data_IF_843001953581
#
_entry.id   IF_843001953581
#
_cell.length_a   1.000
_cell.length_b   1.000
_cell.length_c   1.000
_cell.angle_alpha   90.00
_cell.angle_beta   90.00
_cell.angle_gamma   90.00
#
_symmetry.space_group_name_H-M   'P 1'
#
loop_
_entity.id
_entity.type
_entity.pdbx_description
1 polymer ?
#
# COMPACT_ATOMS: atom_id res chain seq x y z
N UNK A 1 8.28 -36.26 -18.05
CA UNK A 1 9.68 -36.53 -19.04
C UNK A 1 10.33 -35.64 -18.94
N UNK A 2 12.26 -35.64 -19.09
CA UNK A 2 12.73 -34.26 -19.38
C UNK A 2 12.31 -33.55 -20.61
N UNK A 3 11.86 -31.95 -20.49
CA UNK A 3 12.10 -31.27 -21.80
C UNK A 3 13.08 -31.31 -22.61
N UNK A 4 12.87 -31.45 -23.96
CA UNK A 4 13.38 -30.99 -25.04
C UNK A 4 14.47 -30.13 -25.16
N UNK A 5 15.59 -30.53 -25.64
CA UNK A 5 16.54 -29.16 -26.36
C UNK A 5 15.84 -28.12 -26.77
N UNK A 6 15.00 -28.22 -27.27
CA UNK A 6 14.30 -27.12 -28.06
C UNK A 6 12.94 -26.51 -27.01
N UNK A 7 12.74 -27.15 -26.19
CA UNK A 7 12.05 -26.87 -25.36
C UNK A 7 12.87 -26.12 -23.96
N UNK A 8 13.72 -26.21 -23.89
CA UNK A 8 14.72 -25.43 -23.06
C UNK A 8 15.30 -24.03 -23.41
N UNK A 9 15.49 -24.50 -24.38
CA UNK A 9 15.88 -23.01 -25.84
C UNK A 9 15.37 -22.35 -25.27
N UNK A 10 13.62 -22.98 -26.05
CA UNK A 10 11.99 -21.46 -25.72
C UNK A 10 12.43 -21.32 -24.30
N UNK A 11 12.65 -22.08 -23.49
CA UNK A 11 11.89 -21.73 -22.12
C UNK A 11 13.26 -20.57 -21.63
N UNK A 12 14.23 -20.56 -22.10
CA UNK A 12 15.63 -19.75 -22.16
C UNK A 12 14.74 -18.61 -23.16
N UNK A 13 14.53 -18.00 -24.02
CA UNK A 13 14.04 -17.05 -25.01
C UNK A 13 12.84 -16.49 -24.39
N UNK A 14 11.48 -17.10 -24.05
CA UNK A 14 10.37 -16.85 -23.37
C UNK A 14 10.35 -16.12 -21.86
N UNK A 15 10.58 -14.59 -21.94
CA UNK A 15 10.29 -14.49 -20.57
C UNK A 15 9.25 -15.02 -19.49
N UNK A 16 9.82 -15.14 -18.12
CA UNK A 16 8.94 -15.45 -17.48
C UNK A 16 7.33 -14.60 -17.35
N UNK A 17 5.91 -15.17 -17.67
CA UNK A 17 4.81 -14.26 -17.32
C UNK A 17 5.03 -13.32 -17.05
N UNK A 18 4.43 -11.76 -17.07
CA UNK A 18 4.18 -11.06 -16.38
C UNK A 18 3.11 -10.90 -15.65
N UNK A 19 2.82 -10.63 -14.21
CA UNK A 19 1.90 -11.19 -13.59
C UNK A 19 1.09 -9.25 -13.56
N UNK A 20 0.46 -9.97 -14.71
CA UNK A 20 -0.27 -8.25 -15.17
C UNK A 20 -1.45 -8.77 -15.71
N UNK A 21 -2.85 -8.54 -14.71
CA UNK A 21 -4.13 -9.26 -16.00
C UNK A 21 -4.58 -8.66 -16.73
N UNK A 22 -4.92 -9.50 -17.79
CA UNK A 22 -5.26 -9.12 -19.41
C UNK A 22 -5.75 -7.62 -19.51
N UNK A 23 -6.91 -6.86 -18.14
CA UNK A 23 -7.33 -6.62 -18.19
C UNK A 23 -6.39 -4.85 -18.42
N UNK A 24 -5.71 -4.78 -17.44
CA UNK A 24 -4.19 -3.83 -17.48
C UNK A 24 -3.55 -3.81 -18.63
N UNK A 25 -3.79 -4.67 -19.79
CA UNK A 25 -2.89 -4.44 -21.02
C UNK A 25 -3.61 -3.51 -21.97
N UNK A 26 -5.03 -3.77 -22.43
CA UNK A 26 -5.72 -2.94 -22.91
C UNK A 26 -5.67 -1.56 -22.33
N UNK A 27 -5.83 -1.57 -21.34
CA UNK A 27 -6.04 0.06 -20.38
C UNK A 27 -4.82 0.44 -20.63
N UNK A 28 -3.48 -0.15 -20.34
CA UNK A 28 -1.97 0.56 -20.61
C UNK A 28 -1.62 0.98 -22.49
N UNK A 29 -2.48 0.18 -23.26
CA UNK A 29 -2.27 0.64 -24.51
C UNK A 29 -2.75 1.26 -25.08
N UNK A 30 -4.46 1.77 -24.20
CA UNK A 30 -5.04 2.79 -24.80
C UNK A 30 -4.54 4.17 -24.11
N UNK A 31 -3.83 4.01 -23.01
CA UNK A 31 -3.68 4.82 -22.12
C UNK A 31 -2.34 5.61 -22.59
N UNK A 32 -1.18 5.08 -23.28
CA UNK A 32 -0.36 5.07 -24.00
C UNK A 32 -0.26 5.29 -24.96
N UNK A 33 -1.81 5.06 -26.13
CA UNK A 33 -2.41 5.99 -27.19
C UNK A 33 -2.98 7.37 -27.29
N UNK A 34 -3.55 7.58 -26.30
CA UNK A 34 -4.23 8.95 -25.62
C UNK A 34 -2.93 10.02 -25.04
N UNK A 35 -2.21 9.13 -24.39
CA UNK A 35 -1.17 10.33 -23.54
C UNK A 35 0.05 10.45 -25.38
N UNK A 36 0.24 9.48 -26.19
CA UNK A 36 1.38 9.67 -26.76
C UNK A 36 0.57 11.08 -28.02
N UNK A 37 -0.48 10.80 -28.29
CA UNK A 37 -1.27 11.49 -29.36
C UNK A 37 -1.19 12.97 -29.08
N UNK A 38 -2.13 13.03 -27.29
CA UNK A 38 -2.56 14.27 -26.96
C UNK A 38 -0.84 15.01 -26.99
N UNK A 39 0.10 14.53 -26.11
CA UNK A 39 1.38 15.32 -26.18
C UNK A 39 2.09 15.28 -27.51
N UNK A 40 1.90 14.92 -28.53
CA UNK A 40 2.62 15.30 -29.66
C UNK A 40 1.82 16.13 -30.57
N UNK A 41 0.52 15.59 -30.32
CA UNK A 41 -0.15 16.99 -31.31
C UNK A 41 -0.93 18.03 -30.27
N UNK A 42 -0.29 18.60 -29.02
CA UNK A 42 -0.54 19.54 -28.75
C UNK A 42 1.11 20.49 -28.70
N UNK A 43 1.53 19.80 -28.99
CA UNK A 43 3.84 20.26 -29.09
C UNK A 43 3.56 20.28 -30.68
N UNK A 44 2.79 19.74 -31.25
CA UNK A 44 2.75 20.08 -33.03
C UNK A 44 2.22 21.61 -32.94
N UNK A 45 1.01 22.09 -32.35
CA UNK A 45 -0.04 23.16 -31.84
C UNK A 45 1.46 24.53 -31.85
N UNK A 46 2.23 24.12 -31.00
CA UNK A 46 3.10 25.13 -30.22
C UNK A 46 4.30 25.28 -30.60
N UNK A 47 4.87 24.24 -31.39
CA UNK A 47 5.73 24.57 -31.98
C UNK A 47 6.19 23.84 -33.30
N UNK A 48 4.76 23.35 -33.70
CA UNK A 48 5.06 23.00 -35.26
C UNK A 48 5.07 20.75 -35.32
N UNK A 49 4.37 20.57 -36.20
CA UNK A 49 4.63 19.27 -36.57
C UNK A 49 6.04 18.54 -37.07
N UNK A 50 6.54 19.05 -37.51
CA UNK A 50 8.48 18.49 -37.29
C UNK A 50 8.83 18.36 -36.35
N UNK A 51 8.98 19.64 -35.33
CA UNK A 51 9.52 19.34 -34.36
C UNK A 51 8.88 18.52 -33.15
N UNK A 52 7.87 18.39 -33.29
CA UNK A 52 6.80 17.24 -32.35
C UNK A 52 7.23 15.83 -33.13
N UNK A 53 7.77 15.36 -34.34
CA UNK A 53 7.56 14.23 -34.58
C UNK A 53 9.11 13.74 -34.58
N UNK A 54 10.04 14.84 -34.24
CA UNK A 54 11.62 14.76 -33.92
C UNK A 54 11.55 14.09 -32.51
N UNK A 55 10.70 14.29 -31.52
CA UNK A 55 10.53 13.98 -29.86
C UNK A 55 9.87 13.03 -29.84
N UNK A 56 8.68 12.54 -30.90
CA UNK A 56 8.19 11.69 -30.74
C UNK A 56 9.11 10.38 -30.46
N UNK A 57 10.10 9.47 -30.48
CA UNK A 57 10.79 8.75 -30.25
C UNK A 57 10.47 8.41 -28.66
N UNK A 58 11.44 9.34 -28.03
CA UNK A 58 11.73 9.30 -26.44
C UNK A 58 10.22 9.62 -25.81
N UNK A 59 9.22 10.00 -26.30
CA UNK A 59 8.02 10.32 -26.07
C UNK A 59 7.00 8.79 -26.10
N UNK A 60 7.40 8.02 -26.87
CA UNK A 60 6.56 6.89 -27.46
C UNK A 60 7.01 5.47 -26.16
N UNK A 61 8.54 6.36 -26.31
CA UNK A 61 9.24 4.86 -24.68
C UNK A 61 9.12 5.44 -23.31
N UNK A 62 8.25 6.56 -22.92
CA UNK A 62 8.11 7.11 -21.94
C UNK A 62 6.26 6.84 -21.59
N UNK A 63 5.60 6.86 -22.77
CA UNK A 63 4.48 6.71 -22.66
C UNK A 63 4.22 4.94 -22.26
N UNK A 64 5.00 4.00 -22.85
CA UNK A 64 5.48 2.33 -22.28
C UNK A 64 5.21 2.31 -21.02
N UNK A 65 6.26 3.09 -20.43
CA UNK A 65 6.61 2.98 -19.42
C UNK A 65 5.58 3.35 -17.95
N UNK A 66 5.12 4.78 -18.65
CA UNK A 66 4.05 5.81 -17.46
C UNK A 66 2.91 5.05 -17.32
N UNK A 67 2.46 3.98 -18.71
CA UNK A 67 1.10 3.71 -18.62
C UNK A 67 1.28 1.75 -18.32
N UNK A 68 2.38 1.21 -19.00
CA UNK A 68 2.26 -0.11 -18.99
C UNK A 68 2.79 -0.50 -17.54
N UNK A 69 3.94 0.16 -17.06
CA UNK A 69 4.44 0.03 -15.71
C UNK A 69 4.97 1.00 -15.02
N UNK A 70 3.39 1.38 -14.98
CA UNK A 70 3.63 2.61 -13.96
C UNK A 70 3.77 2.55 -12.71
N UNK A 71 3.97 1.30 -11.89
CA UNK A 71 4.43 1.00 -10.71
C UNK A 71 5.98 1.20 -10.37
N UNK A 72 6.55 1.09 -11.32
CA UNK A 72 8.05 1.01 -11.67
C UNK A 72 8.37 2.68 -11.11
N UNK A 73 9.75 2.51 -10.73
CA UNK A 73 10.39 4.38 -9.84
C UNK A 73 10.88 4.91 -11.01
N UNK A 74 11.28 4.18 -12.10
CA UNK A 74 11.11 4.66 -13.34
C UNK A 74 10.09 5.17 -14.05
N UNK A 75 9.13 5.05 -13.57
CA UNK A 75 7.94 5.68 -14.26
C UNK A 75 7.55 6.68 -13.48
N UNK A 76 7.66 6.94 -12.44
CA UNK A 76 7.26 8.14 -11.62
C UNK A 76 7.79 9.15 -11.90
N UNK A 77 6.69 10.32 -11.81
CA UNK A 77 6.65 12.00 -12.27
C UNK A 77 8.22 12.15 -12.29
N UNK A 78 8.94 12.58 -11.27
CA UNK A 78 10.56 12.75 -11.10
C UNK A 78 10.91 12.72 -11.94
N UNK A 79 11.78 10.87 -11.93
CA UNK A 79 12.11 10.68 -13.30
C UNK A 79 11.92 10.92 -14.69
N UNK A 80 10.89 11.04 -14.72
CA UNK A 80 10.05 11.17 -15.96
C UNK A 80 10.56 12.79 -16.46
N UNK A 81 10.34 13.57 -15.82
CA UNK A 81 10.53 15.32 -15.97
C UNK A 81 11.81 15.74 -15.68
N UNK A 82 12.45 15.30 -14.77
CA UNK A 82 13.76 15.47 -14.25
C UNK A 82 14.52 14.64 -15.33
N UNK A 83 14.53 13.85 -15.85
CA UNK A 83 15.48 12.97 -16.75
C UNK A 83 15.47 13.87 -18.12
N UNK A 84 14.32 14.42 -18.66
CA UNK A 84 14.29 15.12 -19.68
C UNK A 84 14.94 16.23 -19.75
N UNK A 85 14.07 17.25 -18.80
CA UNK A 85 15.36 18.12 -17.88
C UNK A 85 17.02 18.29 -18.75
N UNK A 86 17.26 17.18 -17.47
CA UNK A 86 18.84 16.40 -17.36
C UNK A 86 19.40 16.83 -18.90
N UNK A 87 18.86 15.79 -19.75
CA UNK A 87 19.30 15.35 -21.05
C UNK A 87 19.47 16.05 -21.57
N UNK A 88 18.20 17.03 -21.99
CA UNK A 88 18.06 18.44 -22.81
C UNK A 88 19.53 19.57 -22.23
N UNK A 89 19.43 19.38 -21.21
CA UNK A 89 20.96 20.42 -20.69
C UNK A 89 22.03 19.64 -21.01
N UNK A 90 22.40 18.84 -20.90
CA UNK A 90 23.22 17.64 -21.05
C UNK A 90 23.82 17.42 -22.70
N UNK A 91 23.09 17.29 -23.05
CA UNK A 91 22.64 16.84 -24.68
C UNK A 91 23.41 17.98 -24.90
N UNK A 92 22.58 19.27 -25.09
CA UNK A 92 22.88 20.83 -25.87
C UNK A 92 24.30 21.93 -25.10
N UNK A 93 24.43 21.10 -24.02
CA UNK A 93 25.93 21.39 -23.60
C UNK A 93 27.00 20.42 -24.88
N UNK A 94 26.73 19.20 -24.51
CA UNK A 94 28.02 18.60 -25.19
C UNK A 94 28.19 18.88 -26.64
N UNK A 95 26.07 18.98 -27.52
CA UNK A 95 26.78 19.47 -28.83
C UNK A 95 27.43 20.95 -29.04
N UNK A 96 26.89 21.91 -28.03
CA UNK A 96 27.63 23.23 -28.07
C UNK A 96 29.32 23.27 -27.81
N UNK A 97 29.96 22.27 -27.36
CA UNK A 97 31.04 22.24 -26.87
C UNK A 97 31.96 21.34 -28.08
N UNK A 98 30.95 20.51 -28.31
CA UNK A 98 31.96 19.57 -29.53
C UNK A 98 31.56 18.97 -30.94
N UNK A 99 30.39 20.32 -31.30
CA UNK A 99 29.73 20.11 -32.52
C UNK A 99 28.62 18.37 -32.59
N UNK A 100 28.23 18.36 -33.18
CA UNK A 100 26.85 17.07 -34.06
C UNK A 100 28.14 15.68 -34.06
N UNK A 101 28.09 14.65 -33.12
CA UNK A 101 28.38 13.66 -33.84
C UNK A 101 28.21 12.45 -33.01
N UNK A 102 28.30 11.28 -33.34
CA UNK A 102 27.92 9.50 -32.77
C UNK A 102 28.57 9.59 -31.27
N UNK A 103 30.28 9.96 -31.63
CA UNK A 103 30.72 9.90 -30.23
C UNK A 103 30.30 11.12 -29.17
N UNK A 104 30.31 12.06 -29.39
CA UNK A 104 29.41 13.39 -28.46
C UNK A 104 28.24 12.88 -28.48
N UNK A 105 27.17 12.03 -28.72
CA UNK A 105 25.82 11.30 -28.75
C UNK A 105 26.07 10.31 -27.71
N UNK A 106 26.92 9.21 -27.93
CA UNK A 106 27.31 8.37 -26.96
C UNK A 106 27.64 8.76 -25.55
N UNK A 107 28.89 9.86 -25.53
CA UNK A 107 29.28 10.45 -24.63
C UNK A 107 28.22 11.05 -23.56
N UNK A 108 27.22 11.93 -24.56
CA UNK A 108 25.96 12.80 -23.63
C UNK A 108 25.34 11.57 -22.93
N UNK A 109 24.94 10.33 -23.86
CA UNK A 109 24.07 9.24 -23.18
C UNK A 109 24.95 9.05 -21.78
N UNK A 110 25.65 8.84 -21.81
CA UNK A 110 26.82 8.19 -20.55
C UNK A 110 27.02 8.90 -19.47
N UNK A 111 27.02 10.22 -19.70
CA UNK A 111 26.95 11.38 -19.09
C UNK A 111 25.59 11.84 -18.39
N UNK A 112 23.96 11.54 -18.89
CA UNK A 112 23.29 11.73 -18.96
C UNK A 112 22.90 10.42 -17.97
N UNK A 113 23.24 9.57 -18.08
CA UNK A 113 22.73 8.08 -16.75
C UNK A 113 23.84 8.56 -15.88
N UNK A 114 24.57 8.91 -15.72
CA UNK A 114 25.36 9.05 -14.83
C UNK A 114 24.88 10.14 -13.56
N UNK A 115 24.38 11.28 -14.71
CA UNK A 115 23.45 12.87 -13.79
C UNK A 115 22.14 11.99 -12.93
N UNK A 116 21.33 11.34 -14.02
CA UNK A 116 20.50 10.86 -14.04
C UNK A 116 20.53 10.16 -12.32
N UNK A 117 21.23 9.15 -12.17
CA UNK A 117 21.77 8.29 -11.11
C UNK A 117 22.00 8.73 -10.20
N UNK A 118 22.84 10.11 -9.78
CA UNK A 118 22.99 11.27 -8.56
C UNK A 118 21.81 11.97 -8.24
N UNK A 119 21.33 12.54 -9.48
CA UNK A 119 19.53 13.02 -8.96
C UNK A 119 18.67 12.13 -9.32
N UNK A 120 18.88 10.56 -8.59
CA UNK A 120 17.35 9.86 -8.50
C UNK A 120 16.40 9.52 -9.42
N UNK A 121 16.52 10.55 -10.61
CA UNK A 121 15.74 11.00 -11.94
C UNK A 121 15.93 9.63 -13.07
N UNK A 122 16.22 8.54 -12.45
CA UNK A 122 17.17 7.80 -13.69
C UNK A 122 15.50 7.22 -14.92
N UNK A 123 15.45 7.43 -16.06
CA UNK A 123 14.33 7.33 -16.95
C UNK A 123 15.09 6.73 -18.41
N UNK A 124 15.13 5.66 -18.41
CA UNK A 124 15.58 5.68 -19.89
C UNK A 124 15.81 6.10 -21.13
N UNK A 125 14.46 6.96 -21.48
CA UNK A 125 14.09 7.80 -22.74
C UNK A 125 14.71 9.21 -22.42
N UNK A 126 15.18 9.55 -21.45
CA UNK A 126 15.40 10.62 -21.59
C UNK A 126 17.01 10.43 -22.19
N UNK A 127 17.53 9.30 -21.69
CA UNK A 127 19.03 9.38 -22.82
C UNK A 127 18.60 9.22 -23.70
N UNK A 128 18.02 9.18 -24.44
CA UNK A 128 17.21 9.16 -25.75
C UNK A 128 16.86 10.80 -26.48
N UNK A 129 16.39 11.47 -24.97
CA UNK A 129 16.49 12.91 -25.17
C UNK A 129 18.02 13.48 -25.52
N UNK A 130 19.34 12.93 -24.79
CA UNK A 130 20.10 13.87 -24.61
C UNK A 130 20.75 13.56 -26.26
N UNK A 131 20.90 12.11 -26.78
CA UNK A 131 21.20 11.66 -28.24
C UNK A 131 20.50 12.71 -29.05
N UNK A 132 18.96 12.72 -29.03
CA UNK A 132 18.39 13.84 -30.27
C UNK A 132 18.47 14.86 -30.24
N UNK A 133 19.15 15.63 -28.94
CA UNK A 133 19.47 17.21 -28.66
C UNK A 133 21.03 16.75 -29.78
N UNK A 134 21.93 16.04 -29.14
CA UNK A 134 23.68 15.96 -30.12
C UNK A 134 23.04 15.81 -31.69
N UNK A 135 22.30 14.99 -31.60
CA UNK A 135 22.27 14.93 -33.42
C UNK A 135 20.74 15.69 -33.93
N UNK A 136 20.63 17.10 -33.14
CA UNK A 136 19.82 17.28 -33.69
C UNK A 136 20.01 17.65 -35.17
N UNK A 137 18.47 17.34 -35.77
CA UNK A 137 17.90 17.80 -37.77
C UNK A 137 18.30 19.67 -37.43
N UNK A 138 18.15 19.90 -38.81
CA UNK A 138 18.43 21.24 -38.74
C UNK A 138 17.10 22.47 -38.08
N UNK A 139 15.66 21.76 -38.16
CA UNK A 139 14.69 22.34 -37.51
C UNK A 139 14.77 21.91 -36.43
N UNK A 140 15.28 21.32 -35.21
CA UNK A 140 15.98 21.78 -34.08
C UNK A 140 16.83 22.22 -33.39
N UNK A 141 17.83 22.49 -34.68
CA UNK A 141 19.04 23.48 -34.58
C UNK A 141 18.66 24.94 -34.38
N UNK A 142 17.63 25.37 -34.90
CA UNK A 142 16.95 26.43 -35.15
C UNK A 142 16.75 26.92 -33.74
N UNK A 143 16.09 26.18 -33.04
CA UNK A 143 16.03 26.52 -31.48
C UNK A 143 16.84 26.86 -30.55
N UNK A 144 17.82 26.43 -30.83
CA UNK A 144 19.13 26.59 -29.91
C UNK A 144 18.37 26.23 -28.70
N UNK A 145 19.19 27.03 -27.50
CA UNK A 145 18.48 27.10 -26.30
C UNK A 145 16.92 27.04 -25.96
N UNK A 146 16.11 27.18 -26.59
CA UNK A 146 14.91 26.96 -26.65
C UNK A 146 14.42 25.33 -26.75
N UNK A 147 15.23 24.58 -27.95
CA UNK A 147 15.11 23.12 -27.39
C UNK A 147 14.67 22.06 -26.14
N UNK A 148 14.99 22.91 -24.76
CA UNK A 148 14.12 22.40 -23.19
C UNK A 148 12.78 22.37 -23.56
N UNK A 149 12.24 23.54 -24.28
CA UNK A 149 10.83 23.98 -23.82
C UNK A 149 9.97 23.35 -24.63
N UNK A 150 10.08 22.50 -25.69
CA UNK A 150 8.86 21.46 -26.39
C UNK A 150 9.18 19.94 -25.98
N UNK A 151 10.38 19.81 -25.21
CA UNK A 151 10.90 18.65 -24.49
C UNK A 151 10.16 18.42 -23.40
N UNK A 152 10.65 19.68 -22.19
CA UNK A 152 9.88 19.89 -21.24
C UNK A 152 8.06 19.67 -21.01
N UNK A 153 7.84 20.69 -22.29
CA UNK A 153 6.24 20.58 -22.63
C UNK A 153 5.92 18.77 -22.58
N UNK A 154 6.55 18.59 -24.00
CA UNK A 154 5.68 16.71 -24.04
C UNK A 154 6.04 16.03 -22.64
N UNK A 155 6.92 16.03 -21.68
CA UNK A 155 7.43 15.49 -20.67
C UNK A 155 6.03 15.99 -19.60
N UNK A 156 5.82 17.13 -20.00
CA UNK A 156 4.66 17.32 -19.01
C UNK A 156 3.52 17.27 -18.88
N UNK A 157 2.81 16.88 -20.64
CA UNK A 157 1.73 16.84 -20.65
C UNK A 157 1.73 15.34 -20.80
N UNK A 158 2.74 14.22 -21.06
CA UNK A 158 2.56 12.94 -20.84
C UNK A 158 2.48 12.73 -19.51
N UNK A 159 2.60 13.57 -18.13
CA UNK A 159 2.88 12.79 -17.18
C UNK A 159 1.30 13.23 -16.37
N UNK A 160 0.84 14.39 -17.38
CA UNK A 160 -0.32 15.20 -16.71
C UNK A 160 -1.24 14.28 -17.35
N UNK A 161 -1.42 13.64 -18.33
CA UNK A 161 -2.53 12.33 -19.15
C UNK A 161 -2.15 11.41 -18.24
N UNK A 162 -0.97 10.72 -17.81
CA UNK A 162 -0.68 10.00 -17.49
C UNK A 162 -1.55 9.44 -15.58
N UNK A 163 -1.47 10.86 -15.17
CA UNK A 163 -2.36 11.22 -13.54
C UNK A 163 -3.71 11.28 -13.82
N UNK A 164 -3.71 11.85 -14.90
CA UNK A 164 -5.94 11.47 -14.72
C UNK A 164 -6.25 10.55 -15.45
N UNK A 165 -5.42 9.76 -16.37
CA UNK A 165 -5.79 8.62 -16.90
C UNK A 165 -6.08 7.43 -15.75
N UNK A 166 -4.49 7.27 -15.09
CA UNK A 166 -4.42 6.43 -14.37
C UNK A 166 -5.72 6.20 -13.20
N UNK A 167 -6.05 7.42 -12.71
CA UNK A 167 -6.76 7.83 -11.44
C UNK A 167 -8.19 7.79 -12.28
N UNK A 168 -8.56 8.16 -13.51
CA UNK A 168 -9.96 7.66 -14.14
C UNK A 168 -10.29 5.69 -14.32
N UNK A 169 -9.22 5.58 -14.71
CA UNK A 169 -9.09 3.71 -14.46
C UNK A 169 -8.95 3.05 -13.37
N UNK A 170 -8.94 3.88 -12.25
CA UNK A 170 -8.94 3.13 -11.04
C UNK A 170 -7.35 3.05 -10.15
N UNK A 171 -6.44 3.63 -10.96
CA UNK A 171 -5.12 3.08 -10.47
C UNK A 171 -4.82 3.97 -9.52
N UNK A 172 -3.93 4.37 -8.71
CA UNK A 172 -3.83 4.78 -7.83
C UNK A 172 -2.13 5.62 -8.41
N UNK A 173 -1.53 7.17 -9.32
CA UNK A 173 -0.74 7.25 -9.44
C UNK A 173 -0.82 8.93 -9.54
N UNK A 174 0.87 9.34 -9.04
CA UNK A 174 1.51 8.75 -8.38
C UNK A 174 1.86 8.11 -7.45
N UNK A 175 2.50 6.91 -7.42
CA UNK A 175 2.60 6.05 -5.84
C UNK A 175 3.53 6.65 -5.11
N UNK A 176 3.00 7.20 -3.83
CA UNK A 176 3.75 7.74 -2.97
C UNK A 176 3.96 6.52 -1.17
N UNK A 177 4.65 7.22 -0.97
CA UNK A 177 5.12 6.21 0.62
C UNK A 177 3.40 6.23 1.15
N UNK A 178 3.11 4.86 1.38
CA UNK A 178 1.64 5.07 2.63
C UNK A 178 2.19 5.63 3.88
N UNK A 179 1.16 6.58 4.02
CA UNK A 179 1.39 7.06 5.65
C UNK A 179 0.99 6.08 6.66
N UNK A 180 2.41 5.92 7.74
CA UNK A 180 2.09 5.02 9.06
C UNK A 180 1.04 5.59 9.76
N UNK A 181 0.35 4.28 9.77
CA UNK A 181 -0.83 4.57 11.14
C UNK A 181 -0.07 4.17 12.89
N UNK A 182 0.37 5.82 13.00
CA UNK A 182 0.18 5.73 14.40
C UNK A 182 -1.06 5.75 15.29
N UNK A 183 -1.55 4.79 15.88
CA UNK A 183 -2.35 4.48 16.78
C UNK A 183 -2.21 4.89 18.29
N UNK A 184 -0.69 4.70 18.92
CA UNK A 184 -0.62 4.45 19.80
C UNK A 184 0.15 6.52 20.54
N UNK A 185 0.21 7.19 19.54
CA UNK A 185 0.71 8.50 19.78
C UNK A 185 2.10 8.47 20.77
N UNK A 186 3.37 7.04 20.00
CA UNK A 186 3.90 7.09 21.01
C UNK A 186 5.43 7.08 19.62
N UNK A 187 6.60 6.98 20.11
CA UNK A 187 8.21 7.02 18.69
C UNK A 187 7.98 5.41 18.51
N UNK A 188 7.38 4.48 19.50
CA UNK A 188 7.81 2.83 19.26
C UNK A 188 7.01 2.39 18.33
N UNK A 189 7.70 1.68 17.54
CA UNK A 189 6.99 0.58 16.16
C UNK A 189 5.95 -0.53 16.98
N UNK A 190 5.06 -0.59 16.06
CA UNK A 190 3.63 -1.54 15.97
C UNK A 190 4.07 -2.77 16.60
N UNK A 191 3.56 -3.92 17.06
CA UNK A 191 3.97 -4.94 17.89
C UNK A 191 4.46 -5.88 16.56
N UNK A 192 3.81 -5.73 15.36
CA UNK A 192 3.77 -6.58 14.35
C UNK A 192 5.06 -5.82 13.79
N UNK A 193 5.45 -4.58 13.49
CA UNK A 193 6.72 -4.39 12.91
C UNK A 193 7.73 -4.45 13.52
N UNK A 194 7.74 -4.50 15.41
CA UNK A 194 8.81 -5.62 16.24
C UNK A 194 9.26 -6.65 15.83
N UNK A 195 8.40 -7.56 15.59
CA UNK A 195 8.41 -9.12 15.46
C UNK A 195 8.38 -9.59 14.43
N UNK A 196 8.32 -9.07 12.88
CA UNK A 196 8.29 -8.83 11.71
C UNK A 196 9.58 -8.60 10.90
N UNK A 197 9.91 -8.85 9.65
CA UNK A 197 10.79 -8.61 8.85
C UNK A 197 11.31 -6.26 8.93
N UNK A 198 12.31 -6.34 9.42
CA UNK A 198 12.63 -5.11 9.57
C UNK A 198 13.09 -4.26 8.04
N UNK A 199 12.66 -2.93 8.42
CA UNK A 199 13.15 -2.37 7.08
C UNK A 199 14.50 -2.19 6.70
N UNK A 200 15.64 -2.49 7.85
CA UNK A 200 16.77 -2.65 7.32
C UNK A 200 17.43 -4.16 7.49
N UNK A 201 16.79 -4.89 7.38
CA UNK A 201 16.99 -6.55 6.89
C UNK A 201 17.13 -6.64 5.71
N UNK A 202 15.79 -5.44 4.95
CA UNK A 202 15.17 -5.53 3.34
C UNK A 202 16.48 -4.94 2.69
N UNK A 203 17.22 -3.73 3.65
CA UNK A 203 18.12 -3.14 2.91
C UNK A 203 19.64 -3.88 3.08
N UNK A 204 19.74 -4.62 3.69
CA UNK A 204 20.77 -5.42 3.89
C UNK A 204 20.42 -6.89 2.82
N UNK A 205 19.26 -7.30 2.43
CA UNK A 205 19.02 -8.38 1.52
C UNK A 205 18.92 -7.88 0.07
N UNK A 206 18.66 -6.49 -0.53
CA UNK A 206 19.13 -5.90 -1.51
C UNK A 206 20.56 -5.91 -1.98
N UNK A 207 20.99 -5.70 -0.82
CA UNK A 207 22.56 -4.79 -1.08
C UNK A 207 23.38 -6.59 -0.77
N UNK A 208 22.97 -7.48 -0.87
CA UNK A 208 23.54 -8.90 -1.02
C UNK A 208 23.45 -9.81 -1.86
N UNK A 209 22.22 -8.95 -2.63
CA UNK A 209 21.64 -9.60 -3.57
C UNK A 209 22.51 -8.68 -4.91
N UNK A 210 22.66 -7.36 -4.91
CA UNK A 210 23.79 -7.08 -5.80
C UNK A 210 23.37 -6.31 -7.21
N UNK A 211 22.27 -6.45 -7.74
CA UNK A 211 21.35 -6.70 -8.84
C UNK A 211 20.17 -5.75 -8.71
N UNK A 212 20.24 -4.66 -9.67
CA UNK A 212 18.80 -4.09 -10.49
C UNK A 212 17.66 -4.87 -9.86
N UNK A 213 16.81 -4.45 -8.80
CA UNK A 213 15.22 -4.84 -8.76
C UNK A 213 14.74 -3.85 -8.87
N UNK A 214 13.50 -4.14 -10.13
CA UNK A 214 12.72 -3.33 -10.95
C UNK A 214 11.43 -3.26 -10.17
N UNK A 215 11.71 -3.02 -8.61
CA UNK A 215 10.08 -2.59 -7.58
C UNK A 215 10.54 -1.86 -6.64
N UNK A 216 10.18 -1.18 -5.99
CA UNK A 216 10.59 -0.01 -5.17
C UNK A 216 10.58 -0.77 -3.69
N UNK A 217 11.07 -0.15 -2.71
CA UNK A 217 11.10 -0.79 -1.51
C UNK A 217 9.73 -0.88 -0.69
N UNK A 218 9.32 0.10 -0.65
CA UNK A 218 7.95 -0.17 -0.14
C UNK A 218 7.01 -0.75 -0.71
N UNK A 219 6.90 -0.97 -2.19
CA UNK A 219 6.40 -2.52 -2.67
C UNK A 219 6.73 -3.62 -2.69
N UNK A 220 8.33 -3.66 -2.51
CA UNK A 220 8.80 -4.95 -1.72
C UNK A 220 8.13 -5.55 -0.25
N UNK A 221 8.47 -4.41 0.42
CA UNK A 221 7.86 -4.35 1.84
C UNK A 221 6.03 -5.20 1.74
N UNK A 222 6.10 -4.34 0.55
CA UNK A 222 4.15 -4.77 1.03
C UNK A 222 4.17 -5.99 0.25
N UNK A 223 5.21 -6.81 -0.80
CA UNK A 223 5.07 -8.08 -1.46
C UNK A 223 5.28 -8.79 0.17
N UNK A 224 6.65 -8.81 0.46
CA UNK A 224 7.03 -9.77 1.66
C UNK A 224 5.63 -9.72 2.83
N UNK A 225 5.47 -8.62 3.21
CA UNK A 225 3.74 -8.54 4.31
C UNK A 225 2.91 -9.43 4.12
N UNK A 226 2.10 -9.30 2.31
CA UNK A 226 1.04 -9.92 2.42
C UNK A 226 1.29 -11.43 1.92
N UNK A 227 3.04 -12.03 1.82
CA UNK A 227 2.79 -13.22 1.75
C UNK A 227 3.70 -13.68 2.72
N UNK A 228 3.60 -13.33 4.25
CA UNK A 228 3.40 -13.66 5.46
C UNK A 228 1.91 -14.11 5.59
N UNK A 229 1.47 -12.78 5.32
CA UNK A 229 -0.14 -12.86 5.53
C UNK A 229 -0.90 -13.97 5.26
N UNK A 230 -0.47 -13.92 3.77
CA UNK A 230 -1.13 -16.03 2.93
C UNK A 230 -0.27 -16.90 3.78
N UNK A 231 1.27 -16.91 4.41
CA UNK A 231 1.49 -18.21 4.90
C UNK A 231 1.09 -18.32 6.27
N UNK A 232 0.56 -17.20 7.28
CA UNK A 232 0.11 -17.26 8.51
C UNK A 232 -0.93 -17.92 8.41
N UNK A 233 -2.21 -17.35 7.53
CA UNK A 233 -3.47 -17.67 6.74
C UNK A 233 -3.29 -19.14 6.27
N UNK A 234 -2.58 -19.80 6.32
CA UNK A 234 -2.08 -21.57 6.17
C UNK A 234 -1.93 -22.08 7.32
N UNK A 235 -1.12 -21.41 7.95
CA UNK A 235 -0.21 -21.92 9.08
C UNK A 235 -1.66 -21.82 10.32
N UNK A 236 -2.72 -21.01 10.48
CA UNK A 236 -3.17 -20.66 11.29
C UNK A 236 -4.78 -21.13 10.99
N UNK A 237 -4.45 -21.97 9.47
CA UNK A 237 -6.09 -22.06 8.92
C UNK A 237 -6.66 -23.39 9.50
N UNK A 238 -7.60 -23.18 9.99
CA UNK A 238 -8.40 -24.28 10.85
C UNK A 238 -9.05 -23.63 12.51
N UNK A 239 -8.30 -22.24 12.95
CA UNK A 239 -9.06 -22.00 13.94
C UNK A 239 -10.05 -20.52 13.64
N UNK A 240 -11.50 -20.68 14.15
CA UNK A 240 -12.08 -19.62 13.71
C UNK A 240 -12.26 -19.10 15.15
N UNK A 241 -13.54 -17.60 14.98
CA UNK A 241 -13.84 -16.90 16.39
C UNK A 241 -14.27 -18.02 16.69
N UNK A 242 -15.33 -18.63 16.44
CA UNK A 242 -16.28 -19.91 17.53
C UNK A 242 -15.56 -20.62 18.02
N UNK A 243 -14.26 -21.05 17.68
CA UNK A 243 -13.14 -21.96 18.65
C UNK A 243 -12.44 -21.33 20.02
N UNK A 244 -12.31 -20.17 19.99
CA UNK A 244 -11.51 -19.31 20.68
C UNK A 244 -12.75 -18.73 21.62
N UNK A 245 -13.91 -17.91 21.24
CA UNK A 245 -14.27 -16.90 21.75
C UNK A 245 -15.08 -17.31 22.97
N UNK A 246 -15.42 -17.00 24.03
CA UNK A 246 -15.87 -17.05 25.22
C UNK A 246 -17.62 -17.34 25.11
N UNK A 247 -18.20 -18.01 25.45
CA UNK A 247 -19.58 -18.17 24.78
C UNK A 247 -20.85 -17.56 26.17
N UNK A 248 -20.53 -17.69 27.48
CA UNK A 248 -20.85 -16.92 28.82
C UNK A 248 -20.72 -15.48 28.60
N UNK A 249 -21.06 -14.93 27.89
CA UNK A 249 -21.01 -12.92 27.81
C UNK A 249 -21.72 -12.32 28.33
N UNK A 250 -21.44 -11.82 29.19
CA UNK A 250 -21.77 -10.99 30.18
C UNK A 250 -22.56 -9.65 29.19
N UNK A 251 -23.94 -9.38 29.41
CA UNK A 251 -24.14 -8.26 28.50
C UNK A 251 -25.31 -7.22 29.25
N UNK A 252 -25.50 -5.92 28.53
CA UNK A 252 -26.07 -5.38 29.23
C UNK A 252 -27.23 -4.63 28.25
N UNK A 253 -28.70 -4.22 28.85
CA UNK A 253 -29.43 -3.66 28.04
C UNK A 253 -29.58 -2.31 27.71
N UNK A 254 -29.80 -1.46 26.76
CA UNK A 254 -29.99 -0.14 26.45
C UNK A 254 -30.60 0.73 27.84
N UNK A 255 -31.36 -0.07 28.46
CA UNK A 255 -31.73 0.40 29.49
C UNK A 255 -31.23 0.13 30.53
N UNK A 256 -30.37 -0.23 30.91
CA UNK A 256 -29.49 -0.97 31.84
C UNK A 256 -28.53 0.43 32.48
N UNK A 257 -28.82 0.70 34.04
CA UNK A 257 -28.22 1.79 34.78
C UNK A 257 -26.62 1.40 34.63
N UNK A 258 -26.07 2.94 34.81
CA UNK A 258 -24.97 2.85 34.93
C UNK A 258 -24.00 2.44 36.31
N UNK A 259 -24.56 2.22 37.50
CA UNK A 259 -24.28 1.69 38.46
C UNK A 259 -24.50 -0.03 38.30
N UNK A 260 -25.26 -0.19 37.53
CA UNK A 260 -25.77 -1.88 37.29
C UNK A 260 -24.61 -2.35 36.34
N UNK A 261 -24.53 -1.51 35.51
CA UNK A 261 -23.54 -1.85 34.59
C UNK A 261 -21.90 -1.52 34.93
N UNK A 262 -21.67 -0.93 35.68
CA UNK A 262 -20.15 -0.52 36.66
C UNK A 262 -20.26 -2.13 37.64
N UNK A 263 -21.55 -2.46 38.76
CA UNK A 263 -21.60 -3.88 39.24
C UNK A 263 -20.84 -5.20 38.52
N UNK A 264 -21.56 -5.46 36.95
CA UNK A 264 -21.42 -6.25 36.50
C UNK A 264 -20.02 -6.91 35.75
N UNK A 265 -19.46 -5.12 35.59
CA UNK A 265 -17.56 -4.99 35.37
C UNK A 265 -17.09 -5.33 36.23
N UNK A 266 -17.08 -5.24 37.43
CA UNK A 266 -16.39 -5.53 38.96
C UNK A 266 -16.96 -7.03 38.85
N UNK A 267 -18.06 -6.93 39.15
CA UNK A 267 -18.42 -8.64 39.49
C UNK A 267 -17.63 -9.15 39.01
N UNK A 268 -17.52 -9.28 37.85
CA UNK A 268 -17.06 -10.39 36.61
C UNK A 268 -15.73 -10.08 35.81
N UNK A 269 -15.13 -9.25 36.52
CA UNK A 269 -13.63 -8.56 36.46
C UNK A 269 -13.50 -8.38 34.62
N UNK A 270 -14.45 -7.93 34.05
CA UNK A 270 -14.40 -7.86 32.60
C UNK A 270 -14.54 -6.12 32.29
N UNK A 271 -13.80 -6.06 31.11
CA UNK A 271 -13.36 -5.04 30.91
C UNK A 271 -14.53 -3.64 30.09
N UNK A 272 -15.29 -4.62 29.37
CA UNK A 272 -16.13 -3.94 28.34
C UNK A 272 -17.79 -4.92 28.31
N UNK A 273 -18.22 -4.63 28.21
CA UNK A 273 -20.04 -5.20 27.97
C UNK A 273 -20.66 -5.03 26.29
N UNK A 274 -20.81 -5.81 25.98
CA UNK A 274 -21.70 -5.65 24.55
C UNK A 274 -22.94 -5.62 25.43
N UNK A 275 -23.83 -4.01 24.53
CA UNK A 275 -24.89 -3.94 24.91
C UNK A 275 -26.24 -3.98 23.98
N UNK A 276 -27.06 -5.11 24.28
CA UNK A 276 -27.50 -5.79 23.59
C UNK A 276 -29.28 -5.49 23.61
N UNK A 277 -30.17 -5.65 22.66
CA UNK A 277 -31.28 -5.37 22.29
C UNK A 277 -32.33 -6.49 21.61
N UNK A 278 -32.91 -6.89 21.87
CA UNK A 278 -33.93 -8.23 21.49
C UNK A 278 -33.05 -9.87 20.88
N UNK A 279 -32.04 -9.62 21.61
CA UNK A 279 -30.97 -10.67 20.77
C UNK A 279 -29.80 -9.87 19.78
N UNK A 280 -30.20 -8.49 19.32
CA UNK A 280 -29.24 -8.16 18.34
C UNK A 280 -28.12 -7.22 18.82
N UNK A 281 -26.65 -6.96 18.54
CA UNK A 281 -25.91 -6.02 18.78
C UNK A 281 -26.34 -4.72 18.77
N UNK A 282 -26.31 -3.81 19.57
CA UNK A 282 -26.74 -2.48 19.55
C UNK A 282 -26.00 -1.25 20.03
N UNK A 283 -24.66 -1.92 20.49
CA UNK A 283 -23.63 -1.12 21.28
C UNK A 283 -22.85 -1.91 21.75
N UNK A 284 -21.73 -0.89 22.34
CA UNK A 284 -20.71 -1.46 23.38
C UNK A 284 -20.24 -0.72 24.45
N UNK A 285 -20.14 -0.88 25.51
CA UNK A 285 -19.25 0.01 26.72
C UNK A 285 -18.10 -0.35 27.03
N UNK A 286 -17.55 0.31 27.23
CA UNK A 286 -16.00 0.26 28.25
C UNK A 286 -15.62 0.56 29.52
N UNK A 287 -15.08 0.16 30.36
CA UNK A 287 -14.39 0.36 31.94
C UNK A 287 -14.67 1.91 31.30
N UNK A 288 -13.47 2.49 30.77
CA UNK A 288 -12.75 4.21 30.35
C UNK A 288 -14.77 4.46 30.23
N UNK A 289 -15.21 4.29 29.46
CA UNK A 289 -16.84 4.83 28.80
C UNK A 289 -17.49 5.50 30.01
N UNK A 290 -17.32 4.69 31.29
CA UNK A 290 -17.90 4.61 32.47
C UNK A 290 -17.67 5.71 33.52
N UNK A 291 -16.28 6.16 33.02
CA UNK A 291 -15.25 7.23 34.02
C UNK A 291 -15.48 8.41 34.01
N UNK A 292 -15.93 9.08 32.81
CA UNK A 292 -16.36 10.27 32.37
C UNK A 292 -17.57 10.51 33.20
N UNK A 293 -18.85 10.32 32.88
CA UNK A 293 -19.95 9.98 33.59
C UNK A 293 -20.08 10.06 34.36
N UNK A 294 -19.72 9.00 35.19
CA UNK A 294 -19.40 8.95 37.20
C UNK A 294 -18.70 9.47 37.47
N UNK A 295 -17.92 10.55 37.14
CA UNK A 295 -17.10 11.76 37.74
C UNK A 295 -18.06 12.77 37.60
N UNK A 296 -18.80 12.61 36.69
CA UNK A 296 -19.82 14.41 36.55
C UNK A 296 -20.72 14.01 37.63
N UNK A 297 -21.81 12.58 37.72
CA UNK A 297 -22.21 12.50 38.93
C UNK A 297 -21.82 12.81 40.26
N UNK A 298 -20.23 12.95 40.50
CA UNK A 298 -20.17 12.82 41.73
C UNK A 298 -19.57 14.48 41.75
N UNK A 299 -19.07 15.60 41.24
CA UNK A 299 -18.20 16.80 40.94
C UNK A 299 -19.30 17.68 41.16
N UNK A 300 -20.85 17.72 40.57
CA UNK A 300 -21.82 19.24 40.71
C UNK A 300 -22.42 18.68 42.24
N UNK A 301 -22.22 19.66 43.12
CA UNK A 301 -22.59 19.90 43.87
C UNK A 301 -23.45 21.91 44.32
N UNK A 302 -24.75 21.40 45.19
CA UNK A 302 -25.69 22.63 44.93
C UNK A 302 -27.32 22.50 44.61
N UNK A 303 -26.61 22.37 42.95
CA UNK A 303 -27.86 22.53 41.98
C UNK A 303 -28.64 20.97 42.06
N UNK A 304 -28.65 19.96 42.78
CA UNK A 304 -29.08 18.18 42.47
C UNK A 304 -30.11 17.97 43.63
N UNK A 305 -31.02 19.16 44.51
CA UNK A 305 -31.90 18.63 45.17
C UNK A 305 -33.41 18.42 44.59
N UNK A 306 -33.11 18.11 43.39
CA UNK A 306 -34.56 17.96 42.64
C UNK A 306 -34.29 16.71 41.83
N UNK A 307 -34.42 15.28 42.13
CA UNK A 307 -35.01 14.33 41.42
C UNK A 307 -33.54 13.89 40.28
N UNK A 308 -32.31 13.11 40.31
CA UNK A 308 -31.34 12.99 39.49
C UNK A 308 -31.82 11.58 38.80
N UNK A 309 -32.13 11.91 37.74
CA UNK A 309 -32.48 10.73 36.36
C UNK A 309 -31.08 9.74 36.28
N UNK A 310 -31.53 8.48 36.71
CA UNK A 310 -30.49 7.84 36.06
C UNK A 310 -29.99 6.97 35.32
N UNK A 311 -28.40 7.31 34.86
CA UNK A 311 -28.10 7.49 33.56
C UNK A 311 -27.76 6.06 32.68
N UNK A 312 -28.44 5.99 31.67
CA UNK A 312 -28.89 4.48 30.71
C UNK A 312 -27.19 4.46 30.10
N UNK A 313 -26.99 3.10 29.39
CA UNK A 313 -25.86 2.79 28.94
C UNK A 313 -26.52 3.53 27.73
N UNK A 314 -27.88 3.63 26.70
CA UNK A 314 -28.09 3.89 25.62
C UNK A 314 -27.72 5.23 25.29
N UNK A 315 -27.14 6.25 26.24
CA UNK A 315 -26.38 7.68 26.05
C UNK A 315 -24.76 7.65 26.25
N UNK A 316 -24.74 6.33 26.83
CA UNK A 316 -23.08 6.39 27.08
C UNK A 316 -22.60 5.52 25.59
N UNK A 317 -23.08 4.33 25.63
CA UNK A 317 -22.67 2.74 24.69
C UNK A 317 -22.12 4.10 23.43
N UNK A 318 -20.84 3.16 22.75
CA UNK A 318 -20.61 3.07 21.66
C UNK A 318 -21.46 2.46 20.19
N UNK A 319 -22.40 2.98 19.11
CA UNK A 319 -22.96 2.22 18.70
C UNK A 319 -22.17 2.21 17.60
N UNK A 320 -21.18 2.58 16.72
CA UNK A 320 -20.44 2.28 16.28
C UNK A 320 -19.31 0.56 16.84
N UNK A 321 -19.84 -0.45 16.57
CA UNK A 321 -19.40 -1.70 16.87
C UNK A 321 -18.53 -2.43 15.77
N UNK A 322 -17.39 -2.29 15.96
CA UNK A 322 -16.29 -3.49 15.13
C UNK A 322 -16.79 -5.40 15.92
N UNK A 323 -17.67 -6.37 14.71
CA UNK A 323 -17.77 -6.87 15.13
C UNK A 323 -17.20 -8.42 13.99
N UNK A 324 -17.42 -8.89 14.27
CA UNK A 324 -16.69 -10.26 13.61
C UNK A 324 -18.13 -11.79 13.52
N UNK A 325 -18.01 -12.28 12.64
CA UNK A 325 -18.56 -13.44 12.03
C UNK A 325 -18.05 -14.76 13.19
N UNK A 326 -18.82 -15.80 13.47
CA UNK A 326 -17.93 -16.67 14.38
C UNK A 326 -17.71 -17.75 13.00
N UNK A 327 -17.15 -17.60 12.20
CA UNK A 327 -16.92 -18.60 10.89
C UNK A 327 -15.59 -17.10 10.50
N UNK A 328 -15.40 -16.31 11.00
CA UNK A 328 -14.32 -15.58 10.85
C UNK A 328 -12.92 -16.55 11.52
N UNK A 329 -11.52 -16.11 10.73
CA UNK A 329 -10.11 -17.28 10.83
C UNK A 329 -9.79 -16.12 11.59
N UNK A 330 -9.05 -16.65 12.64
CA UNK A 330 -8.31 -16.34 13.80
C UNK A 330 -7.36 -15.33 13.07
N UNK A 331 -6.75 -15.24 12.04
CA UNK A 331 -5.50 -14.25 11.67
C UNK A 331 -6.35 -12.95 11.38
N UNK A 332 -7.40 -12.81 11.14
CA UNK A 332 -8.61 -11.73 10.74
C UNK A 332 -8.55 -10.91 12.05
N UNK A 333 -8.89 -11.57 13.36
CA UNK A 333 -8.85 -11.08 14.57
C UNK A 333 -7.61 -10.37 15.28
N UNK A 334 -6.21 -10.76 14.85
CA UNK A 334 -5.08 -10.28 14.99
C UNK A 334 -4.65 -8.95 14.70
N UNK A 335 -5.18 -8.50 13.90
CA UNK A 335 -5.01 -7.00 13.45
C UNK A 335 -5.58 -6.13 14.41
N UNK A 336 -6.97 -6.45 14.49
CA UNK A 336 -7.99 -6.06 15.22
C UNK A 336 -7.61 -5.95 16.63
N UNK A 337 -7.80 -6.90 17.00
CA UNK A 337 -7.02 -6.86 18.94
C UNK A 337 -6.00 -6.17 18.96
N UNK A 338 -4.91 -6.62 17.86
CA UNK A 338 -3.22 -5.81 18.13
C UNK A 338 -3.08 -4.85 18.11
N UNK A 339 -3.47 -4.08 16.68
CA UNK A 339 -2.94 -3.10 15.97
C UNK A 339 -4.23 -2.01 16.52
N UNK A 340 -5.31 -2.23 15.85
CA UNK A 340 -6.51 -1.02 16.17
C UNK A 340 -6.76 -0.73 17.35
N UNK A 341 -6.10 -1.38 18.73
CA UNK A 341 -6.64 -0.44 20.00
C UNK A 341 -7.59 -1.18 20.49
N UNK A 342 -8.49 -2.28 19.91
CA UNK A 342 -9.66 -2.84 19.86
C UNK A 342 -9.36 -4.10 20.97
N UNK A 343 -9.90 -4.78 22.21
CA UNK A 343 -9.80 -4.73 23.31
C UNK A 343 -10.54 -6.48 23.46
N UNK A 344 -11.57 -6.24 22.75
CA UNK A 344 -12.58 -7.11 23.02
C UNK A 344 -13.93 -7.31 21.47
N UNK A 345 -13.54 -8.36 20.81
CA UNK A 345 -14.62 -8.26 19.04
C UNK A 345 -15.93 -9.13 19.89
N UNK A 346 -17.18 -8.55 19.65
CA UNK A 346 -18.18 -8.99 19.81
C UNK A 346 -18.36 -9.77 18.52
N UNK A 347 -19.07 -11.13 18.69
CA UNK A 347 -19.37 -12.44 17.78
C UNK A 347 -20.74 -12.94 17.19
N UNK A 348 -20.94 -12.50 16.16
CA UNK A 348 -22.08 -12.28 15.68
C UNK A 348 -22.40 -13.86 14.72
N UNK A 349 -23.49 -14.26 14.89
CA UNK A 349 -24.29 -14.97 13.48
C UNK A 349 -25.45 -14.07 12.87
N UNK A 350 -25.24 -14.01 11.63
CA UNK A 350 -26.00 -12.58 11.63
C UNK A 350 -25.90 -11.17 12.74
N UNK A 351 -27.34 -10.89 13.29
CA UNK A 351 -27.03 -9.82 14.35
C UNK A 351 -27.40 -10.06 15.38
N UNK A 352 -26.82 -11.77 15.69
CA UNK A 352 -27.42 -12.59 17.17
C UNK A 352 -26.17 -12.71 17.86
N UNK A 353 -25.68 -12.05 19.39
CA UNK A 353 -24.26 -11.92 19.72
C UNK A 353 -24.30 -13.70 20.22
N UNK A 354 -23.31 -14.51 19.65
CA UNK A 354 -22.82 -15.31 20.12
C UNK A 354 -21.78 -15.80 20.80
N UNK A 355 -21.01 -14.63 20.95
CA UNK A 355 -19.94 -14.56 22.10
C UNK A 355 -19.14 -13.47 21.47
N UNK A 356 -17.63 -13.63 22.91
CA UNK A 356 -16.64 -12.34 22.78
C UNK A 356 -15.28 -12.75 22.65
N UNK A 357 -14.94 -12.27 21.50
CA UNK A 357 -12.95 -12.78 21.46
C UNK A 357 -12.40 -11.25 22.66
N UNK A 358 -11.83 -12.04 23.20
CA UNK A 358 -10.77 -10.96 23.89
C UNK A 358 -8.90 -10.97 23.59
N UNK A 359 -8.34 -9.73 23.99
CA UNK A 359 -6.72 -10.61 24.13
C UNK A 359 -6.41 -11.89 24.46
N UNK A 360 -6.77 -12.14 25.36
CA UNK A 360 -6.68 -13.45 25.78
C UNK A 360 -6.96 -14.71 25.39
N UNK A 361 -8.05 -14.89 24.70
CA UNK A 361 -8.94 -15.45 24.36
C UNK A 361 -8.20 -15.96 22.80
N UNK A 362 -7.37 -14.94 22.40
CA UNK A 362 -6.24 -15.29 21.06
C UNK A 362 -5.36 -15.50 21.51
N UNK A 363 -4.56 -15.23 22.54
CA UNK A 363 -3.06 -15.92 23.43
C UNK A 363 -3.40 -17.76 23.59
N UNK A 364 -4.87 -17.92 24.36
CA UNK A 364 -4.47 -19.13 24.46
C UNK A 364 -5.18 -19.96 23.08
N UNK A 365 -5.58 -19.24 22.16
CA UNK A 365 -6.18 -19.65 20.91
C UNK A 365 -4.31 -20.27 20.18
N UNK A 366 -3.76 -19.26 20.13
CA UNK A 366 -2.51 -19.56 19.70
C UNK A 366 -1.42 -20.41 20.44
N UNK A 367 -1.34 -20.57 21.57
CA UNK A 367 -1.13 -21.42 22.60
C UNK A 367 -1.22 -22.97 22.00
N UNK A 368 -2.48 -23.21 22.15
CA UNK A 368 -2.99 -24.64 21.41
C UNK A 368 -2.45 -24.99 20.58
N UNK A 369 -2.35 -23.92 19.29
CA UNK A 369 -2.39 -24.39 18.08
C UNK A 369 -0.64 -25.03 17.85
N UNK A 370 0.25 -23.84 18.62
CA UNK A 370 1.52 -24.01 18.32
C UNK A 370 2.04 -25.53 19.31
N UNK A 371 1.30 -26.08 20.43
CA UNK A 371 1.53 -27.29 20.88
C UNK A 371 0.76 -28.27 19.56
N UNK A 372 -0.02 -27.94 19.12
CA UNK A 372 -0.49 -28.52 18.06
C UNK A 372 0.31 -29.36 16.51
N UNK A 373 1.15 -27.81 16.82
CA UNK A 373 2.04 -27.60 15.30
C UNK A 373 3.38 -28.41 15.66
N UNK A 374 3.68 -28.78 16.99
CA UNK A 374 4.97 -29.33 17.72
C UNK A 374 4.34 -30.72 17.73
N UNK A 375 3.28 -31.14 18.28
CA UNK A 375 3.07 -32.76 18.39
C UNK A 375 3.01 -33.41 16.81
N UNK A 376 2.38 -32.46 15.58
CA UNK A 376 2.58 -32.74 14.38
C UNK A 376 3.83 -33.26 13.52
N UNK A 377 4.86 -32.36 14.47
CA UNK A 377 6.64 -32.58 13.47
C UNK A 377 7.23 -33.94 14.04
N UNK A 378 6.40 -33.73 15.28
CA UNK A 378 7.03 -35.18 16.35
C UNK A 378 6.85 -36.74 15.49
N UNK A 379 5.90 -36.49 15.17
CA UNK A 379 4.90 -37.60 14.96
C UNK A 379 6.03 -37.76 13.44
N UNK A 380 5.86 -37.17 12.65
CA UNK A 380 6.66 -37.25 11.06
C UNK A 380 8.53 -37.38 10.98
N UNK A 381 8.94 -37.66 12.31
CA UNK A 381 9.78 -38.58 12.71
C UNK A 381 9.48 -39.90 12.84
N UNK A 382 9.43 -40.48 11.78
CA UNK A 382 10.01 -42.29 12.20
C UNK A 382 11.11 -42.91 13.04
N UNK A 383 10.80 -43.12 13.70
CA UNK A 383 11.93 -43.88 14.93
C UNK A 383 12.50 -44.62 14.07
N UNK A 384 13.80 -44.17 13.84
CA UNK A 384 14.85 -45.21 13.03
C UNK A 384 15.31 -46.02 13.59
#
# INVERSE_FOLDING_TARGET
MPASRTERLLQWLLPAPMNIPPTQWLRAGVGALVGLFLAGWLTSLAYGPDIALHLLGPLAASAVLVFAVHSGPLAQPWPVLGSYALAGIVGLAMRDGFGPGLWVAAAALGLSILVMCLLRCLHPPGGAVAVSAVLADPGLTALGDHLLEPVLLNALILVAVAIVYNRLTGVRYPKGAAPRKDLHHTHDPLPSERVGIRSEDLDQALEELGEFVDVTRDELERIILATEQHALQRSLGGITAASVMSKDVQFVSPDTTLQQAWKLLDSHHVKTLPVVRDGALVGIVSLSDLVGPAMQQACLSWRGLFGRKPVRMAQVMSRRVVSVSSQHPLERLLPLLCEQGLHCLPVLDGDVLVGVVTQTDLIAGLKRQLLSSANASERRIPAL
#
